data_IF_008948514138
#
_entry.id   IF_008948514138
#
_cell.length_a   1.000
_cell.length_b   1.000
_cell.length_c   1.000
_cell.angle_alpha   90.00
_cell.angle_beta   90.00
_cell.angle_gamma   90.00
#
_symmetry.space_group_name_H-M   'P 1'
#
loop_
_entity.id
_entity.type
_entity.pdbx_description
1 polymer ?
#
# COMPACT_ATOMS: atom_id res chain seq x y z
N UNK A 1 10.69 -16.85 -1.82
CA UNK A 1 10.43 -15.48 -1.57
C UNK A 1 11.26 -14.51 -0.85
N UNK A 2 11.77 -13.85 -2.17
CA UNK A 2 12.74 -13.06 -2.57
C UNK A 2 12.35 -11.80 -2.90
N UNK A 3 11.09 -12.53 -4.48
CA UNK A 3 11.22 -11.19 -5.36
C UNK A 3 10.64 -10.26 -4.80
N UNK A 4 9.08 -10.45 -4.43
CA UNK A 4 8.24 -9.05 -3.69
C UNK A 4 9.35 -8.57 -2.84
N UNK A 5 9.87 -8.81 -2.16
CA UNK A 5 11.05 -7.84 -0.58
C UNK A 5 12.24 -7.02 -1.63
N UNK A 6 12.83 -7.80 -2.79
CA UNK A 6 13.36 -6.84 -3.55
C UNK A 6 12.22 -5.64 -3.96
N UNK A 7 11.87 -6.38 -4.52
CA UNK A 7 11.06 -4.92 -5.04
C UNK A 7 10.25 -3.95 -4.44
N UNK A 8 9.82 -4.28 -2.92
CA UNK A 8 9.32 -3.54 -2.15
C UNK A 8 10.79 -2.46 -1.00
N UNK A 9 11.64 -3.29 -1.00
CA UNK A 9 12.94 -2.47 -0.85
C UNK A 9 13.03 -0.88 -1.22
N UNK A 10 13.71 -0.71 -2.59
CA UNK A 10 13.04 0.37 -2.82
C UNK A 10 12.08 1.85 -2.38
N UNK A 11 11.20 1.36 -2.59
CA UNK A 11 9.53 1.66 -2.18
C UNK A 11 9.59 1.90 -0.69
N UNK A 12 10.22 1.15 0.28
CA UNK A 12 10.31 1.22 2.22
C UNK A 12 11.59 2.45 2.13
N UNK A 13 12.42 2.22 1.44
CA UNK A 13 13.57 2.97 1.89
C UNK A 13 13.39 4.81 0.86
N UNK A 14 12.40 5.09 -0.25
CA UNK A 14 11.75 5.94 -0.08
C UNK A 14 10.64 7.11 0.25
N UNK A 15 10.47 6.11 0.79
CA UNK A 15 9.11 6.26 2.08
C UNK A 15 10.07 6.68 3.20
N UNK A 16 10.93 6.11 3.58
CA UNK A 16 12.05 6.11 5.03
C UNK A 16 12.64 7.34 4.58
N UNK A 17 13.18 7.98 3.47
CA UNK A 17 13.62 8.68 3.34
C UNK A 17 12.89 10.09 3.50
N UNK A 18 11.61 10.07 3.33
CA UNK A 18 11.01 11.38 3.52
C UNK A 18 9.78 11.21 5.16
N UNK A 19 10.65 9.96 6.17
CA UNK A 19 10.48 10.70 7.26
C UNK A 19 8.94 9.31 7.56
N UNK A 20 8.34 8.66 6.51
CA UNK A 20 7.84 7.89 7.12
C UNK A 20 8.18 6.52 7.31
N UNK A 21 7.52 5.54 8.87
CA UNK A 21 8.33 4.42 9.18
C UNK A 21 7.28 3.78 8.43
N UNK A 22 8.02 2.45 8.22
CA UNK A 22 7.60 1.38 7.05
C UNK A 22 7.69 0.22 8.28
N UNK A 23 7.08 -0.50 8.26
CA UNK A 23 6.91 -1.75 8.60
C UNK A 23 6.00 -2.54 8.23
N UNK A 24 6.72 -4.05 8.43
CA UNK A 24 5.70 -5.10 7.62
C UNK A 24 5.04 -5.79 8.74
N UNK A 25 3.87 -6.16 8.67
CA UNK A 25 2.76 -6.30 9.70
C UNK A 25 1.93 -7.58 9.33
N UNK A 26 2.31 -8.73 9.58
CA UNK A 26 1.69 -9.87 8.97
C UNK A 26 0.68 -10.46 10.23
N UNK A 27 -0.09 -9.11 10.58
CA UNK A 27 -1.18 -9.05 11.64
C UNK A 27 -2.40 -7.89 11.62
N UNK A 28 -3.55 -8.76 11.56
CA UNK A 28 -4.57 -7.54 11.51
C UNK A 28 -5.11 -6.66 12.15
N UNK A 29 -4.70 -6.70 13.29
CA UNK A 29 -5.21 -5.78 14.48
C UNK A 29 -3.75 -4.70 14.48
N UNK A 30 -2.43 -4.89 13.39
CA UNK A 30 -1.43 -4.11 13.40
C UNK A 30 -2.48 -2.64 12.52
N UNK A 31 -3.27 -3.36 11.37
CA UNK A 31 -3.91 -2.30 10.53
C UNK A 31 -4.85 -1.39 11.16
N UNK A 32 -5.55 -2.18 12.28
CA UNK A 32 -5.98 -1.14 13.19
C UNK A 32 -5.02 -0.22 13.80
N UNK A 33 -4.32 -0.01 14.24
CA UNK A 33 -3.49 0.94 14.97
C UNK A 33 -2.41 1.71 14.13
N UNK A 34 -2.20 1.23 13.01
CA UNK A 34 -1.29 2.40 11.32
C UNK A 34 -2.10 3.50 10.96
N UNK A 35 -1.80 4.46 10.60
CA UNK A 35 -2.42 5.42 10.21
C UNK A 35 -2.90 5.63 8.81
N UNK A 36 -1.86 4.23 8.00
CA UNK A 36 -1.84 4.19 6.35
C UNK A 36 -1.31 2.73 6.32
N UNK A 37 -2.22 1.96 5.28
CA UNK A 37 -1.38 0.67 5.17
C UNK A 37 -1.76 0.42 3.66
N UNK A 38 -0.29 0.02 3.57
CA UNK A 38 -0.17 -0.10 1.78
C UNK A 38 0.13 -1.55 1.62
N UNK A 39 -0.35 -2.26 0.87
CA UNK A 39 -1.01 -3.31 0.17
C UNK A 39 -0.27 -3.48 -1.03
N UNK A 40 0.54 -4.44 -1.23
CA UNK A 40 1.05 -4.71 -2.26
C UNK A 40 0.54 -6.14 -2.77
N UNK A 41 0.16 -5.76 -4.33
CA UNK A 41 -0.55 -6.77 -4.71
C UNK A 41 0.57 -7.49 -5.71
N UNK A 42 0.76 -8.91 -5.55
CA UNK A 42 1.41 -9.63 -6.56
C UNK A 42 0.50 -11.12 -6.56
N UNK A 43 1.18 -11.51 -7.70
CA UNK A 43 0.36 -13.16 -8.09
C UNK A 43 0.19 -13.66 -6.85
N UNK A 44 0.92 -14.26 -6.49
CA UNK A 44 1.11 -14.73 -4.55
C UNK A 44 0.49 -13.68 -3.59
N UNK A 45 0.35 -12.60 -3.55
CA UNK A 45 -0.51 -12.08 -2.84
C UNK A 45 -1.90 -11.84 -2.73
N UNK A 46 -2.44 -12.19 -4.45
CA UNK A 46 -3.47 -12.39 -4.18
C UNK A 46 -4.49 -13.95 -4.12
N UNK A 47 -3.55 -14.84 -4.06
CA UNK A 47 -3.58 -16.08 -3.68
C UNK A 47 -4.05 -16.09 -1.99
N UNK A 48 -3.31 -15.45 -1.00
CA UNK A 48 -3.42 -15.26 0.18
C UNK A 48 -4.75 -14.70 0.66
N UNK A 49 -5.50 -15.92 1.22
CA UNK A 49 -6.98 -15.49 1.94
C UNK A 49 -6.61 -14.64 3.12
N UNK A 50 -5.38 -14.18 3.65
CA UNK A 50 -5.02 -13.60 5.05
C UNK A 50 -4.50 -11.92 3.96
N UNK A 51 -3.60 -11.96 2.86
CA UNK A 51 -3.93 -10.83 2.51
C UNK A 51 -5.32 -9.90 2.10
N UNK A 52 -6.53 -10.45 2.14
CA UNK A 52 -7.54 -10.22 1.44
C UNK A 52 -8.80 -9.73 2.56
N UNK A 53 -8.11 -10.46 3.78
CA UNK A 53 -8.93 -9.75 4.94
C UNK A 53 -8.03 -8.73 5.25
N UNK A 54 -6.83 -8.66 5.29
CA UNK A 54 -5.83 -7.59 6.14
C UNK A 54 -6.71 -6.34 4.78
N UNK A 55 -6.62 -6.20 3.16
CA UNK A 55 -7.13 -5.19 2.65
C UNK A 55 -8.35 -4.94 3.26
N UNK A 56 -9.30 -5.79 3.18
CA UNK A 56 -10.75 -5.72 3.74
C UNK A 56 -10.84 -4.45 4.78
N UNK A 57 -9.96 -4.74 5.95
CA UNK A 57 -10.13 -4.08 7.13
C UNK A 57 -9.48 -2.66 6.61
N UNK A 58 -8.55 -2.74 5.72
CA UNK A 58 -7.76 -1.62 5.56
C UNK A 58 -8.81 -0.28 4.79
N UNK A 59 -9.54 -0.96 3.84
CA UNK A 59 -10.31 -0.61 3.26
C UNK A 59 -11.66 0.18 4.14
N UNK A 60 -11.94 -0.72 5.03
CA UNK A 60 -13.21 -0.36 5.53
C UNK A 60 -12.92 0.65 6.49
N UNK A 61 -11.93 1.20 6.73
CA UNK A 61 -10.92 2.19 7.72
C UNK A 61 -10.79 3.15 6.30
N UNK A 62 -10.85 3.20 5.31
CA UNK A 62 -10.60 4.23 4.55
C UNK A 62 -8.77 4.03 4.03
N UNK A 63 -8.34 3.46 4.77
CA UNK A 63 -6.80 4.21 4.87
C UNK A 63 -5.85 2.97 4.07
N UNK A 64 -6.63 2.35 2.97
CA UNK A 64 -6.01 1.09 2.57
C UNK A 64 -5.54 2.06 1.02
N UNK A 65 -3.89 2.05 1.23
CA UNK A 65 -3.20 2.33 0.08
C UNK A 65 -2.43 0.73 -0.54
N UNK A 66 -3.34 0.49 -1.91
CA UNK A 66 -3.35 -0.47 -2.67
C UNK A 66 -2.00 -0.18 -3.82
N UNK A 67 -0.70 -1.14 -4.02
CA UNK A 67 0.32 -0.95 -5.03
C UNK A 67 0.11 -2.17 -5.80
N UNK A 68 0.36 -2.23 -7.10
CA UNK A 68 0.10 -2.93 -7.96
C UNK A 68 1.55 -3.21 -8.36
N UNK A 69 2.39 -4.41 -8.11
CA UNK A 69 3.64 -4.73 -8.43
C UNK A 69 3.72 -5.73 -9.90
N UNK A 70 2.72 -5.67 -10.61
CA UNK A 70 2.34 -6.79 -11.74
C UNK A 70 1.19 -6.14 -11.90
N UNK A 71 0.37 -7.11 -13.31
CA UNK A 71 -0.91 -6.31 -14.41
C UNK A 71 -1.45 -7.42 -13.22
N UNK A 72 -1.31 -8.12 -12.38
CA UNK A 72 -1.95 -8.77 -11.40
C UNK A 72 -3.16 -8.48 -10.86
N UNK A 73 -4.30 -8.21 -11.27
CA UNK A 73 -5.76 -7.24 -10.67
C UNK A 73 -6.40 -8.19 -9.16
N UNK A 74 -6.16 -6.70 -8.23
CA UNK A 74 -6.50 -6.76 -7.12
C UNK A 74 -8.46 -7.49 -7.41
N UNK A 75 -8.57 -9.00 -6.43
CA UNK A 75 -10.14 -9.24 -6.62
C UNK A 75 -10.87 -8.37 -5.85
N UNK A 76 -12.50 -8.37 -6.45
CA UNK A 76 -13.51 -7.59 -6.02
C UNK A 76 -13.27 -7.75 -4.57
N UNK A 77 -14.16 -6.50 -3.55
CA UNK A 77 -14.21 -5.54 -3.89
C UNK A 77 -13.17 -4.36 -4.21
N UNK A 78 -11.83 -4.69 -3.92
CA UNK A 78 -10.96 -4.30 -3.82
C UNK A 78 -10.36 -3.48 -5.57
N UNK A 79 -10.68 -4.23 -6.02
CA UNK A 79 -10.97 -3.44 -7.87
C UNK A 79 -11.30 -1.79 -7.89
N UNK A 80 -12.23 -1.63 -6.88
CA UNK A 80 -13.67 -0.49 -6.85
C UNK A 80 -12.41 0.78 -6.42
N UNK A 81 -11.15 0.52 -5.67
CA UNK A 81 -9.88 0.99 -5.03
C UNK A 81 -8.80 1.66 -5.91
N UNK A 82 -8.28 2.61 -6.45
CA UNK A 82 -7.42 2.97 -6.59
C UNK A 82 -5.73 2.39 -6.66
N UNK A 83 -5.43 1.87 -7.29
CA UNK A 83 -4.58 1.18 -7.35
C UNK A 83 -3.48 1.94 -7.87
N UNK A 84 -1.97 1.52 -7.40
CA UNK A 84 -1.13 2.89 -7.48
C UNK A 84 -0.25 1.19 -8.65
N UNK A 85 -0.12 1.61 -9.66
CA UNK A 85 0.62 0.88 -10.21
C UNK A 85 2.50 1.20 -10.46
N UNK A 86 3.13 0.17 -9.43
CA UNK A 86 4.30 0.52 -9.25
C UNK A 86 5.07 -0.78 -10.11
N UNK A 87 4.76 -1.29 -10.57
CA UNK A 87 5.54 -2.66 -11.59
C UNK A 87 6.65 -2.16 -12.10
N UNK A 88 6.48 -1.16 -12.66
CA UNK A 88 7.61 -0.55 -13.74
C UNK A 88 8.38 0.74 -12.86
N UNK A 89 8.07 0.82 -11.54
CA UNK A 89 8.61 1.63 -11.17
C UNK A 89 10.03 1.03 -10.55
N UNK A 90 11.42 1.76 -10.72
CA UNK A 90 12.82 1.42 -10.06
C UNK A 90 12.97 2.47 -9.46
N UNK A 91 12.27 3.54 -8.57
CA UNK A 91 13.15 4.15 -7.87
C UNK A 91 12.51 5.48 -8.55
N UNK A 92 12.10 6.14 -9.65
CA UNK A 92 12.00 7.58 -10.37
C UNK A 92 10.99 8.33 -8.89
N UNK A 93 11.49 9.14 -8.70
CA UNK A 93 11.09 10.18 -7.53
C UNK A 93 9.45 11.00 -9.03
N UNK A 94 9.53 11.11 -9.98
CA UNK A 94 8.77 11.74 -10.75
C UNK A 94 7.75 10.39 -11.32
N UNK A 95 7.50 9.57 -10.91
CA UNK A 95 6.78 8.83 -11.21
C UNK A 95 5.18 9.07 -10.79
N UNK A 96 4.14 8.94 -11.66
CA UNK A 96 2.98 9.35 -11.72
C UNK A 96 2.21 9.00 -10.35
N UNK A 97 2.56 7.11 -10.54
CA UNK A 97 1.95 6.56 -9.40
C UNK A 97 2.23 6.84 -8.15
N UNK A 98 3.60 7.17 -8.65
CA UNK A 98 4.44 7.06 -7.01
C UNK A 98 4.12 8.41 -6.03
N UNK A 99 3.78 9.81 -7.27
CA UNK A 99 3.56 11.13 -6.63
C UNK A 99 1.42 10.75 -6.42
N UNK A 100 0.80 9.67 -7.19
CA UNK A 100 -0.34 9.52 -6.43
C UNK A 100 -0.31 8.67 -5.09
N UNK A 101 0.75 7.83 -5.08
CA UNK A 101 0.94 6.93 -3.50
C UNK A 101 0.67 8.18 -2.30
N UNK A 102 2.40 9.20 -3.00
CA UNK A 102 2.72 10.38 -1.41
C UNK A 102 1.34 10.76 -1.28
N UNK A 103 0.49 11.18 -2.48
CA UNK A 103 -0.77 12.10 -2.11
C UNK A 103 -1.57 11.37 -1.12
N UNK A 104 -2.00 10.38 -1.44
CA UNK A 104 -2.76 9.62 -0.75
C UNK A 104 -2.52 8.87 0.57
N UNK A 105 -0.93 8.63 0.98
CA UNK A 105 -0.61 8.82 2.12
C UNK A 105 -0.30 9.94 3.07
N UNK A 106 -0.37 11.36 2.23
CA UNK A 106 -0.20 12.46 2.98
C UNK A 106 -1.73 12.53 3.31
N UNK A 107 -2.57 12.59 2.87
CA UNK A 107 -4.05 12.57 2.92
C UNK A 107 -4.19 11.77 4.04
N UNK A 108 -3.86 10.51 4.07
CA UNK A 108 -4.51 9.28 5.29
C UNK A 108 -3.56 10.24 6.68
N UNK A 109 -2.40 10.19 6.65
CA UNK A 109 -1.23 10.73 7.42
C UNK A 109 -1.47 11.77 8.31
N UNK A 110 -1.88 12.88 7.15
CA UNK A 110 -1.65 14.30 7.39
C UNK A 110 -3.79 14.68 7.55
N UNK A 111 -4.60 13.96 7.31
CA UNK A 111 -5.83 14.02 8.26
C UNK A 111 -5.75 14.08 9.75
N UNK A 112 -5.02 14.72 10.85
CA UNK A 112 -5.24 14.78 12.11
C UNK A 112 -6.05 16.30 11.99
N UNK A 113 -7.00 16.62 11.38
CA UNK A 113 -8.08 17.39 11.88
C UNK A 113 -9.04 17.60 10.29
N UNK A 114 -10.08 17.48 9.92
CA UNK A 114 -11.33 18.35 9.99
C UNK A 114 -12.35 17.64 9.84
N UNK A 115 -13.47 16.76 10.89
CA UNK A 115 -14.88 16.41 10.84
C UNK A 115 -15.31 16.85 12.38
N UNK A 116 -16.14 17.35 12.32
CA UNK A 116 -17.01 17.84 13.45
C UNK A 116 -18.17 17.41 13.99
#
# INVERSE_FOLDING_TARGET
>A
MQADEERVSPLAEALRARGYVVEQHDDEAAIDSARAVIVVWSAHSIASSRSRARAARALDQDKLAQIALDPSRAPMPFNMVHSAALGDWAGEADHHEWRQLLGRLAALCGDERDDG
#
